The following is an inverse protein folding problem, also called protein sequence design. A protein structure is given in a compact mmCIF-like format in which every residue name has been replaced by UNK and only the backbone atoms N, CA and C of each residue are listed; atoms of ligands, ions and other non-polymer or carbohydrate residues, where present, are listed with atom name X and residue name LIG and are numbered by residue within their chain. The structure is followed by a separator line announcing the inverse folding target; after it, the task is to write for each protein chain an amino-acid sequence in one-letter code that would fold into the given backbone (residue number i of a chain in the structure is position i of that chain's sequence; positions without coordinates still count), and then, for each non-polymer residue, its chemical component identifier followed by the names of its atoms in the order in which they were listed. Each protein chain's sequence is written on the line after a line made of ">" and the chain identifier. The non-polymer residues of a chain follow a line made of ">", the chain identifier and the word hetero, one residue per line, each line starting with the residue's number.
data_IF_142045190600
#
_entry.id   IF_142045190600
#
_cell.length_a   1.000
_cell.length_b   1.000
_cell.length_c   1.000
_cell.angle_alpha   90.00
_cell.angle_beta   90.00
_cell.angle_gamma   90.00
#
_symmetry.space_group_name_H-M   'P 1'
#
loop_
_entity.id
_entity.type
_entity.pdbx_description
1 polymer ?
#
# COMPACT_ATOMS: atom_id res chain seq x y z
N UNK A 1 -10.65 23.51 5.99
CA UNK A 1 -10.77 22.84 5.27
C UNK A 1 -11.56 22.15 5.92
N UNK A 2 -13.15 21.84 5.85
CA UNK A 2 -14.15 20.95 6.48
C UNK A 2 -13.38 19.13 6.20
N UNK A 3 -13.31 18.71 7.58
CA UNK A 3 -13.20 17.21 6.96
C UNK A 3 -14.32 16.54 6.26
N UNK A 4 -15.00 16.97 6.10
CA UNK A 4 -16.41 16.29 5.11
C UNK A 4 -15.97 16.53 3.51
N UNK A 5 -15.41 17.46 3.07
CA UNK A 5 -15.23 17.82 1.98
C UNK A 5 -13.96 16.69 1.83
N UNK A 6 -13.10 17.02 2.43
CA UNK A 6 -11.57 16.00 2.23
C UNK A 6 -12.32 15.04 1.90
N UNK A 7 -12.94 14.44 2.76
CA UNK A 7 -13.38 12.82 2.74
C UNK A 7 -13.95 12.69 1.22
N UNK A 8 -14.81 13.63 0.90
CA UNK A 8 -15.50 13.49 -0.62
C UNK A 8 -14.66 13.09 -1.24
N UNK A 9 -13.40 14.29 -1.25
CA UNK A 9 -12.28 14.14 -2.10
C UNK A 9 -11.65 12.58 -2.30
N UNK A 10 -10.96 12.55 -1.11
CA UNK A 10 -11.09 10.86 -0.87
C UNK A 10 -11.81 9.93 -1.48
N UNK A 11 -13.04 9.99 -1.36
CA UNK A 11 -13.81 8.79 -1.73
C UNK A 11 -14.50 8.87 -3.44
N UNK A 12 -14.00 10.28 -4.02
CA UNK A 12 -13.69 10.26 -5.20
C UNK A 12 -12.68 9.59 -5.65
N UNK A 13 -11.69 9.41 -5.50
CA UNK A 13 -10.50 9.47 -5.77
C UNK A 13 -10.11 7.54 -4.87
N UNK A 14 -10.94 6.91 -4.56
CA UNK A 14 -10.83 5.64 -4.14
C UNK A 14 -12.22 5.05 -3.72
N UNK A 15 -13.26 4.94 -4.52
CA UNK A 15 -14.93 4.63 -3.82
C UNK A 15 -14.95 3.70 -2.78
N UNK A 16 -15.43 3.40 -1.82
CA UNK A 16 -16.12 2.60 -0.66
C UNK A 16 -16.08 1.62 -1.01
N UNK A 17 -17.34 1.19 -2.51
CA UNK A 17 -17.67 0.62 -3.01
C UNK A 17 -16.90 -0.75 -3.35
N UNK A 18 -15.32 -0.18 -4.16
CA UNK A 18 -14.57 -1.06 -4.31
C UNK A 18 -13.64 -1.65 -3.68
N UNK A 19 -13.56 -1.40 -2.28
CA UNK A 19 -13.21 -2.34 -1.32
C UNK A 19 -13.27 -4.09 -0.91
N UNK A 20 -12.01 -4.67 -0.93
CA UNK A 20 -13.17 -6.28 -0.84
C UNK A 20 -13.54 -6.42 0.50
N UNK A 21 -14.25 -6.85 0.71
CA UNK A 21 -14.96 -8.09 1.36
C UNK A 21 -14.23 -7.79 3.15
N UNK A 22 -13.49 -8.12 3.31
CA UNK A 22 -12.23 -8.03 4.23
C UNK A 22 -12.13 -6.42 4.81
N UNK A 23 -12.43 -5.70 3.80
CA UNK A 23 -12.52 -4.31 4.63
C UNK A 23 -13.94 -3.59 5.28
N UNK A 24 -14.79 -4.10 5.32
CA UNK A 24 -16.08 -4.18 5.72
C UNK A 24 -15.64 -3.53 7.34
N UNK A 25 -16.64 -1.94 7.54
CA UNK A 25 -15.27 -1.41 8.55
C UNK A 25 -14.22 -0.85 9.25
N UNK A 26 -13.44 -1.14 7.94
CA UNK A 26 -11.99 -1.32 8.06
C UNK A 26 -11.66 -0.04 7.20
N UNK A 27 -12.09 0.94 6.49
CA UNK A 27 -11.67 1.62 5.83
C UNK A 27 -12.63 3.14 5.63
N UNK A 28 -12.01 4.04 5.27
CA UNK A 28 -13.29 5.34 5.63
C UNK A 28 -12.33 6.12 6.97
N UNK A 29 -13.37 7.21 7.90
CA UNK A 29 -12.67 7.33 8.80
C UNK A 29 -12.55 6.39 10.05
N UNK A 30 -11.76 5.82 10.46
CA UNK A 30 -11.68 5.40 11.76
C UNK A 30 -11.58 5.65 13.15
N UNK A 31 -10.99 6.71 13.08
CA UNK A 31 -10.66 7.76 14.26
C UNK A 31 -11.22 9.16 13.85
N UNK A 32 -11.92 9.49 14.56
CA UNK A 32 -12.86 11.01 14.43
C UNK A 32 -12.18 11.90 15.30
N UNK A 33 -11.30 12.94 15.10
CA UNK A 33 -11.22 14.03 15.89
C UNK A 33 -11.08 15.22 15.48
N UNK A 34 -10.40 16.62 15.16
CA UNK A 34 -11.23 18.02 15.09
C UNK A 34 -11.36 18.49 13.31
N UNK A 35 -12.55 18.94 13.35
CA UNK A 35 -13.12 19.25 12.02
C UNK A 35 -12.96 20.01 10.93
N UNK A 36 -12.09 21.27 11.94
CA UNK A 36 -11.07 22.01 11.06
C UNK A 36 -10.32 21.44 10.58
N UNK A 37 -9.89 20.84 9.23
CA UNK A 37 -8.49 20.90 8.86
C UNK A 37 -7.63 21.80 7.77
N UNK A 38 -6.39 22.01 8.51
CA UNK A 38 -5.85 22.95 8.15
C UNK A 38 -4.28 22.11 7.21
N UNK A 39 -3.96 21.37 7.75
CA UNK A 39 -3.09 20.08 7.08
C UNK A 39 -3.18 18.94 7.32
N UNK A 40 -2.99 18.00 6.25
CA UNK A 40 -3.21 16.40 5.96
C UNK A 40 -1.78 15.97 5.91
N UNK A 41 -1.49 14.81 6.51
CA UNK A 41 -0.30 14.03 6.22
C UNK A 41 -0.83 12.89 5.99
N UNK A 42 0.21 11.79 4.82
CA UNK A 42 -0.15 10.84 4.35
C UNK A 42 1.05 9.44 4.96
N UNK A 43 0.65 8.60 4.96
CA UNK A 43 1.97 7.72 5.32
C UNK A 43 1.34 5.88 4.82
N UNK A 44 2.05 5.53 4.98
CA UNK A 44 1.65 3.88 4.65
C UNK A 44 0.76 3.44 5.79
N UNK A 45 1.36 3.45 7.50
CA UNK A 45 0.61 2.95 8.23
C UNK A 45 0.75 3.92 9.47
N UNK A 46 -0.25 3.31 10.39
CA UNK A 46 -0.58 4.29 11.76
C UNK A 46 0.83 3.57 12.36
N UNK A 47 1.64 4.00 12.75
CA UNK A 47 2.59 3.86 13.85
C UNK A 47 3.06 4.93 14.74
N UNK A 48 3.45 4.65 15.77
CA UNK A 48 3.76 6.00 16.75
C UNK A 48 4.70 6.80 16.66
N UNK A 49 6.00 6.62 15.40
CA UNK A 49 6.79 7.83 14.85
C UNK A 49 5.93 8.41 13.69
N UNK A 50 5.03 7.65 13.00
CA UNK A 50 3.98 8.62 12.10
C UNK A 50 3.26 9.09 12.84
N UNK A 51 2.13 8.92 13.58
CA UNK A 51 1.36 9.95 14.65
C UNK A 51 2.10 10.48 15.36
N UNK A 52 3.01 11.11 15.69
CA UNK A 52 4.48 11.74 16.46
C UNK A 52 4.49 12.88 15.69
N UNK A 53 4.93 12.64 14.05
CA UNK A 53 5.35 13.31 13.53
C UNK A 53 4.34 14.65 12.41
N UNK A 54 3.28 13.60 12.93
CA UNK A 54 1.64 14.11 12.22
C UNK A 54 1.12 15.13 12.86
N UNK A 55 1.22 14.72 14.31
CA UNK A 55 0.67 15.71 15.32
C UNK A 55 2.06 16.48 15.48
N UNK A 56 3.30 16.61 15.15
CA UNK A 56 4.42 18.13 15.74
C UNK A 56 4.22 18.63 14.11
N UNK A 57 3.72 18.74 12.93
CA UNK A 57 3.07 19.43 12.15
C UNK A 57 1.87 19.82 11.73
N UNK A 58 1.15 19.82 13.08
CA UNK A 58 -0.05 20.10 13.40
C UNK A 58 -1.00 19.70 12.19
N UNK A 59 -1.07 18.51 11.65
CA UNK A 59 -2.13 17.50 11.09
C UNK A 59 -3.73 17.16 11.64
N UNK A 60 -4.66 17.83 11.14
CA UNK A 60 -5.90 17.46 11.16
C UNK A 60 -6.40 16.38 10.72
N UNK A 61 -5.95 15.86 10.00
CA UNK A 61 -5.91 14.57 9.13
C UNK A 61 -4.65 13.86 8.29
N UNK A 62 -4.62 12.47 9.29
CA UNK A 62 -3.26 11.56 8.37
C UNK A 62 -4.57 10.57 7.73
N UNK A 63 -3.88 10.58 6.86
CA UNK A 63 -4.42 9.16 5.76
C UNK A 63 -3.68 8.29 5.49
N UNK A 64 -3.77 6.77 5.64
CA UNK A 64 -3.06 6.05 5.06
C UNK A 64 -3.63 4.90 4.17
N UNK A 65 -3.03 3.90 4.24
CA UNK A 65 -3.59 2.86 3.74
C UNK A 65 -3.96 1.69 4.44
N UNK A 66 -2.80 1.41 6.00
CA UNK A 66 -3.16 0.18 6.70
C UNK A 66 -3.83 0.93 8.06
N UNK A 67 -5.08 0.00 8.40
CA UNK A 67 -6.41 0.49 9.54
C UNK A 67 -5.34 0.19 11.03
N UNK A 68 -5.34 0.96 11.91
CA UNK A 68 -4.71 0.27 13.13
C UNK A 68 -5.57 -0.56 13.85
N UNK A 69 -6.39 -0.41 13.58
CA UNK A 69 -7.77 -1.40 13.96
C UNK A 69 -8.24 -2.57 13.03
N UNK A 70 -7.51 -3.67 12.92
CA UNK A 70 -7.28 -4.57 11.99
C UNK A 70 -8.92 -5.25 12.77
N UNK A 71 -8.59 -6.07 14.27
CA UNK A 71 -9.82 -6.79 14.76
C UNK A 71 -10.67 -5.93 15.55
N UNK A 72 -12.01 -6.18 15.57
CA UNK A 72 -12.58 -5.40 16.87
C UNK A 72 -11.65 -5.81 18.28
N UNK A 73 -12.23 -4.28 18.66
CA UNK A 73 -11.12 -4.08 19.85
C UNK A 73 -12.37 -4.51 21.06
N UNK A 74 -11.77 -5.09 21.69
CA UNK A 74 -12.47 -5.57 22.97
C UNK A 74 -11.82 -4.98 24.09
N UNK A 75 -10.69 -4.75 24.09
CA UNK A 75 -9.89 -4.16 25.65
C UNK A 75 -8.60 -2.92 25.03
N UNK A 76 -8.50 -1.73 25.35
CA UNK A 76 -7.82 -0.85 24.82
C UNK A 76 -6.06 -0.78 26.31
N UNK A 77 -5.12 -1.53 25.80
CA UNK A 77 -4.25 -1.51 26.24
C UNK A 77 -2.74 -1.80 25.91
N UNK A 78 -1.79 -1.96 26.59
CA UNK A 78 -0.46 -2.02 26.03
C UNK A 78 -0.01 -0.93 24.67
N UNK A 79 0.36 -1.44 23.62
CA UNK A 79 0.94 -0.39 22.45
C UNK A 79 0.00 0.68 21.99
N UNK A 80 -1.17 -0.44 21.85
CA UNK A 80 -2.76 0.10 20.95
C UNK A 80 -3.05 1.32 21.95
N UNK A 81 -3.25 1.10 23.20
CA UNK A 81 -3.54 2.19 24.55
C UNK A 81 -2.03 3.73 24.21
N UNK A 82 -1.61 3.15 24.27
CA UNK A 82 -0.14 4.93 23.65
C UNK A 82 -0.67 4.89 21.96
N UNK A 83 -1.00 4.62 21.32
CA UNK A 83 -0.63 4.43 20.07
C UNK A 83 -2.42 5.83 19.71
N UNK A 84 -2.91 4.96 20.35
CA UNK A 84 -4.94 5.88 20.17
C UNK A 84 -4.80 7.24 21.42
N UNK A 85 -3.92 7.08 22.53
CA UNK A 85 -3.70 8.37 23.55
C UNK A 85 -2.64 9.15 22.48
N UNK A 86 -1.74 9.04 22.08
CA UNK A 86 -1.08 10.04 20.72
C UNK A 86 -1.98 10.76 19.83
N UNK A 87 -3.30 9.29 19.04
CA UNK A 87 -3.90 10.48 18.12
C UNK A 87 -5.01 11.03 18.56
N UNK A 88 -5.54 10.72 20.15
CA UNK A 88 -6.74 11.34 20.70
C UNK A 88 -6.37 13.16 21.36
N UNK A 89 -5.35 12.46 21.72
CA UNK A 89 -4.79 13.95 22.60
C UNK A 89 -4.00 15.12 21.52
N UNK A 90 -3.96 14.69 19.80
CA UNK A 90 -3.64 15.46 19.51
C UNK A 90 -4.88 15.56 18.12
N UNK A 91 -5.85 15.17 18.53
CA UNK A 91 -7.04 15.33 18.30
C UNK A 91 -7.06 15.24 16.52
N UNK A 92 -6.47 14.31 16.47
CA UNK A 92 -6.04 13.99 15.10
C UNK A 92 -7.15 12.52 14.34
N UNK A 93 -7.80 13.04 13.22
CA UNK A 93 -8.45 12.33 12.29
C UNK A 93 -7.46 10.73 11.64
N UNK A 94 -8.09 9.70 11.58
CA UNK A 94 -7.47 8.72 10.85
C UNK A 94 -8.31 8.49 10.21
N UNK A 95 -7.86 8.39 8.54
CA UNK A 95 -8.75 7.91 7.34
C UNK A 95 -7.78 6.86 6.19
N UNK A 96 -8.74 5.81 6.48
CA UNK A 96 -7.74 4.63 5.96
C UNK A 96 -8.64 4.37 4.45
N UNK A 97 -7.98 3.87 3.39
CA UNK A 97 -7.98 4.23 1.90
C UNK A 97 -7.04 2.66 1.75
N UNK A 98 -7.70 1.23 1.83
CA UNK A 98 -6.72 -0.35 1.64
C UNK A 98 -7.28 -0.27 0.24
N UNK A 99 -7.87 -2.00 0.41
CA UNK A 99 -8.25 -2.02 -1.08
C UNK A 99 -9.07 -1.39 -2.06
N UNK A 100 -9.82 -0.66 -1.80
CA UNK A 100 -10.54 0.20 -2.41
C UNK A 100 -9.45 1.60 -3.11
N UNK A 101 -8.13 1.61 -2.83
CA UNK A 101 -6.98 2.27 -3.84
C UNK A 101 -6.35 1.41 -4.18
N UNK A 102 -5.93 0.10 -3.23
CA UNK A 102 -5.51 -0.91 -4.71
C UNK A 102 -5.99 -1.41 -5.54
N UNK A 103 -7.12 -1.13 -5.85
CA UNK A 103 -8.05 -0.78 -7.33
C UNK A 103 -8.60 0.26 -8.05
N UNK A 104 -7.87 1.42 -7.30
CA UNK A 104 -8.32 2.80 -7.62
C UNK A 104 -7.53 3.60 -8.79
N UNK A 105 -7.76 4.09 -9.91
CA UNK A 105 -6.52 4.74 -11.09
C UNK A 105 -6.35 5.48 -10.35
N UNK A 106 -4.63 5.39 -10.48
CA UNK A 106 -3.54 6.11 -9.67
C UNK A 106 -3.84 5.71 -8.30
N UNK A 107 -4.07 4.21 -8.12
CA UNK A 107 -3.26 3.79 -6.72
C UNK A 107 -2.69 3.45 -6.64
N UNK A 108 -2.33 2.22 -5.40
CA UNK A 108 -1.18 1.44 -5.19
C UNK A 108 -0.25 0.62 -6.57
N UNK A 109 -1.39 -0.31 -6.90
CA UNK A 109 -0.69 -0.89 -8.41
C UNK A 109 -0.51 -0.01 -9.23
N UNK A 110 -1.21 1.17 -9.71
CA UNK A 110 -1.00 2.08 -10.61
C UNK A 110 0.22 2.70 -10.28
N UNK A 111 1.01 3.33 -9.27
CA UNK A 111 1.53 3.85 -8.25
C UNK A 111 3.30 2.77 -8.65
N UNK A 112 3.10 1.77 -8.82
CA UNK A 112 3.77 0.38 -8.25
C UNK A 112 4.17 0.11 -10.33
N UNK A 113 3.18 -0.48 -11.08
CA UNK A 113 3.43 -0.20 -12.21
C UNK A 113 4.09 0.87 -13.04
N UNK A 114 3.86 2.64 -12.77
CA UNK A 114 4.40 3.56 -12.72
C UNK A 114 5.94 3.76 -12.44
N UNK A 115 6.01 3.19 -11.37
CA UNK A 115 7.76 3.08 -10.47
C UNK A 115 8.10 1.98 -11.10
N UNK A 116 8.06 1.04 -11.73
CA UNK A 116 8.44 -0.05 -12.71
C UNK A 116 8.52 0.43 -13.86
N UNK A 117 8.00 1.74 -14.81
CA UNK A 117 8.45 1.73 -16.08
C UNK A 117 7.65 0.61 -16.61
N UNK A 118 6.57 -0.01 -16.41
CA UNK A 118 5.50 -0.78 -16.78
C UNK A 118 4.91 0.08 -18.13
N UNK A 119 5.15 -0.62 -18.84
CA UNK A 119 4.12 -0.50 -20.69
C UNK A 119 3.40 -1.45 -21.10
N UNK A 120 2.72 -1.16 -22.24
CA UNK A 120 1.45 -2.39 -23.10
C UNK A 120 0.42 -2.95 -21.57
N UNK A 121 0.26 -1.97 -20.94
CA UNK A 121 -0.44 -2.68 -19.55
C UNK A 121 -2.03 -3.04 -19.51
N UNK A 122 -1.85 -3.95 -18.77
CA UNK A 122 -3.37 -4.49 -18.60
C UNK A 122 -4.00 -4.56 -17.26
N UNK A 123 -5.43 -4.37 -16.82
CA UNK A 123 -5.64 -4.58 -15.31
C UNK A 123 -5.83 -6.22 -15.12
N UNK A 124 -5.26 -6.63 -14.14
CA UNK A 124 -5.79 -7.69 -13.37
C UNK A 124 -7.21 -7.82 -12.49
N UNK A 125 -7.31 -9.07 -11.79
CA UNK A 125 -8.39 -8.58 -11.02
C UNK A 125 -8.13 -7.80 -9.68
N UNK A 126 -6.74 -7.75 -9.60
CA UNK A 126 -5.67 -7.02 -8.60
C UNK A 126 -4.61 -7.08 -8.91
N UNK A 127 -4.03 -5.63 -9.21
CA UNK A 127 -2.98 -5.52 -9.64
C UNK A 127 -2.83 -5.37 -11.46
N UNK A 128 -1.75 -4.88 -11.95
CA UNK A 128 -1.30 -4.99 -13.16
C UNK A 128 -0.38 -5.44 -13.89
N UNK A 129 -0.64 -6.05 -15.55
CA UNK A 129 0.40 -6.67 -16.08
C UNK A 129 0.79 -6.27 -16.90
N UNK A 130 2.06 -6.29 -17.79
CA UNK A 130 2.98 -5.32 -18.16
C UNK A 130 4.16 -5.06 -18.57
N UNK A 131 4.47 -4.66 -19.77
CA UNK A 131 6.05 -4.67 -20.09
C UNK A 131 7.21 -4.33 -19.27
N UNK A 132 8.32 -4.90 -18.50
CA UNK A 132 8.57 -4.34 -17.46
C UNK A 132 10.24 -4.25 -18.49
N UNK A 133 11.00 -2.96 -18.44
CA UNK A 133 11.85 -2.80 -19.10
C UNK A 133 13.56 -3.42 -18.33
N UNK A 134 12.94 -3.42 -17.02
CA UNK A 134 14.00 -3.15 -15.91
C UNK A 134 14.93 -3.95 -15.64
N UNK A 135 16.02 -4.60 -15.07
CA UNK A 135 16.55 -5.72 -14.34
C UNK A 135 16.63 -6.22 -13.38
N UNK A 136 16.56 -6.53 -12.72
CA UNK A 136 16.38 -7.35 -11.05
C UNK A 136 17.11 -6.78 -10.52
N UNK A 137 18.60 -6.01 -10.21
CA UNK A 137 18.85 -4.95 -9.68
C UNK A 137 18.44 -3.26 -9.97
N UNK A 138 17.91 -3.14 -11.13
CA UNK A 138 17.13 -2.28 -11.50
C UNK A 138 15.62 -2.29 -10.72
N UNK A 139 15.19 -3.10 -10.23
CA UNK A 139 13.80 -2.76 -9.83
C UNK A 139 14.11 -3.00 -8.38
N UNK A 140 14.98 -3.94 -7.58
CA UNK A 140 15.29 -3.52 -6.44
C UNK A 140 15.74 -2.16 -6.08
N UNK A 141 16.96 -1.39 -6.85
CA UNK A 141 17.18 0.05 -6.49
C UNK A 141 16.06 1.03 -6.89
N UNK A 142 14.56 0.55 -7.75
CA UNK A 142 13.53 1.21 -7.74
C UNK A 142 12.80 1.34 -6.36
N UNK A 143 12.65 0.07 -5.84
CA UNK A 143 11.82 -0.26 -4.99
C UNK A 143 12.52 0.11 -3.69
N UNK A 144 14.21 0.36 -3.66
CA UNK A 144 15.02 0.82 -2.67
C UNK A 144 14.48 -0.12 -1.23
N UNK A 145 14.64 -1.47 -1.76
CA UNK A 145 14.42 -2.76 -0.91
C UNK A 145 14.78 -4.00 -1.44
N UNK A 146 15.22 -4.67 -0.76
CA UNK A 146 15.70 -6.42 -1.25
C UNK A 146 14.51 -6.80 -2.33
N UNK A 147 15.49 -7.74 -3.02
CA UNK A 147 14.18 -7.75 -4.23
C UNK A 147 14.89 -9.83 -3.77
N UNK A 148 14.14 -10.84 -3.41
CA UNK A 148 14.09 -12.32 -3.35
C UNK A 148 13.63 -12.63 -4.55
N UNK A 149 13.69 -13.77 -5.35
CA UNK A 149 13.60 -14.70 -6.53
C UNK A 149 13.41 -15.95 -5.78
N UNK A 150 12.04 -16.86 -6.95
CA UNK A 150 11.64 -18.24 -6.62
C UNK A 150 12.13 -18.24 -7.94
N UNK A 151 12.79 -19.78 -8.02
CA UNK A 151 12.65 -19.53 -9.88
C UNK A 151 13.58 -18.98 -10.50
N UNK A 152 13.73 -18.86 -11.94
CA UNK A 152 14.63 -17.85 -12.42
C UNK A 152 14.19 -17.28 -13.26
N UNK A 153 13.71 -15.95 -12.77
CA UNK A 153 13.03 -15.16 -13.94
C UNK A 153 14.08 -14.65 -14.77
N UNK A 154 13.69 -14.51 -15.86
CA UNK A 154 14.81 -13.61 -17.62
C UNK A 154 14.11 -12.42 -17.46
N UNK A 155 14.70 -11.14 -16.93
CA UNK A 155 14.21 -9.86 -17.27
C UNK A 155 15.05 -9.04 -17.96
N UNK A 156 14.57 -7.94 -18.83
CA UNK A 156 13.57 -7.59 -18.77
C UNK A 156 12.33 -8.88 -19.83
N UNK A 157 11.42 -8.48 -19.30
CA UNK A 157 10.08 -9.83 -19.57
C UNK A 157 8.42 -9.18 -19.03
N UNK A 158 7.56 -9.19 -19.70
CA UNK A 158 6.56 -8.95 -19.36
C UNK A 158 6.33 -9.58 -17.74
N UNK A 159 5.55 -8.53 -16.85
CA UNK A 159 5.42 -9.46 -15.30
C UNK A 159 4.04 -9.00 -15.02
N UNK A 160 3.24 -9.75 -14.31
CA UNK A 160 2.44 -9.58 -13.39
C UNK A 160 3.07 -8.52 -11.66
N UNK A 161 2.17 -7.51 -11.35
CA UNK A 161 2.54 -7.05 -10.20
C UNK A 161 1.51 -6.41 -9.25
N UNK A 162 1.38 -7.01 -8.13
CA UNK A 162 0.47 -6.62 -6.67
C UNK A 162 1.45 -5.88 -5.55
N UNK A 163 0.76 -4.99 -5.41
CA UNK A 163 0.90 -4.35 -3.97
C UNK A 163 0.95 -5.09 -2.98
N UNK A 164 1.72 -5.33 -1.65
CA UNK A 164 1.24 -6.19 -0.50
C UNK A 164 1.43 -7.26 -0.82
N UNK A 165 0.48 -8.26 -0.15
CA UNK A 165 0.40 -9.83 -0.26
C UNK A 165 -0.20 -9.98 -0.99
N UNK A 166 0.26 -10.31 -2.41
CA UNK A 166 -0.78 -10.76 -3.60
C UNK A 166 -0.12 -12.06 -4.16
N UNK A 167 0.67 -12.83 -3.47
CA UNK A 167 0.93 -14.25 -4.41
C UNK A 167 -0.27 -14.95 -4.05
N UNK A 168 -1.29 -14.59 -4.50
CA UNK A 168 -2.56 -15.53 -4.32
C UNK A 168 -2.55 -16.08 -6.27
N UNK A 169 -2.96 -17.70 -5.32
CA UNK A 169 -2.57 -18.52 -7.03
C UNK A 169 -3.39 -18.08 -8.15
N UNK A 170 -4.66 -17.26 -7.58
CA UNK A 170 -5.86 -17.12 -9.11
C UNK A 170 -4.73 -16.18 -9.59
N UNK A 171 -4.29 -15.31 -8.99
CA UNK A 171 -3.71 -13.84 -9.42
C UNK A 171 -2.30 -13.95 -10.09
N UNK A 172 -1.78 -14.87 -10.16
CA UNK A 172 -0.76 -15.49 -10.55
C UNK A 172 -0.94 -16.17 -11.84
N UNK A 173 -2.20 -16.70 -12.07
CA UNK A 173 -2.50 -17.39 -13.04
C UNK A 173 -3.17 -17.02 -14.41
N UNK A 174 -3.58 -15.99 -13.63
CA UNK A 174 -4.53 -14.66 -14.64
C UNK A 174 -3.55 -13.56 -15.11
N UNK A 175 -2.07 -13.37 -14.22
CA UNK A 175 -0.97 -12.87 -14.70
C UNK A 175 -0.60 -13.74 -16.13
N UNK A 176 -0.15 -14.78 -15.72
CA UNK A 176 0.24 -15.67 -16.73
C UNK A 176 -0.72 -16.28 -18.09
N UNK A 177 -1.64 -15.87 -18.16
CA UNK A 177 -3.00 -15.76 -18.95
C UNK A 177 -2.69 -14.77 -20.17
N UNK A 178 -2.58 -13.48 -18.84
CA UNK A 178 -2.01 -12.04 -19.62
C UNK A 178 -0.38 -11.94 -20.25
N UNK A 179 0.54 -13.28 -20.27
CA UNK A 179 1.36 -13.32 -20.82
C UNK A 179 2.67 -12.86 -20.19
N UNK A 180 2.45 -13.10 -18.65
CA UNK A 180 3.14 -13.08 -17.55
C UNK A 180 4.41 -13.88 -17.97
N UNK A 181 5.64 -13.73 -17.43
CA UNK A 181 6.54 -14.31 -17.33
C UNK A 181 7.26 -14.84 -16.03
N UNK A 182 7.02 -13.62 -15.04
CA UNK A 182 7.44 -13.52 -13.80
C UNK A 182 6.12 -12.32 -13.04
N UNK A 183 5.88 -12.42 -11.60
CA UNK A 183 5.03 -12.17 -10.87
C UNK A 183 6.17 -11.80 -9.36
N UNK A 184 5.52 -10.36 -9.34
CA UNK A 184 5.90 -9.68 -8.16
C UNK A 184 4.80 -9.11 -7.05
N UNK A 185 5.18 -9.59 -5.79
CA UNK A 185 4.11 -9.33 -5.23
C UNK A 185 4.97 -9.17 -3.26
N UNK A 186 4.56 -9.45 -2.16
CA UNK A 186 5.34 -9.36 -0.94
C UNK A 186 4.66 -10.41 -0.04
N UNK A 187 5.23 -10.82 0.53
CA UNK A 187 4.76 -12.33 2.01
C UNK A 187 4.00 -13.36 1.19
N UNK A 188 5.10 -13.84 0.48
CA UNK A 188 5.42 -15.13 -0.13
C UNK A 188 5.22 -16.63 1.27
N UNK A 189 4.16 -17.18 0.78
CA UNK A 189 4.15 -18.34 1.59
C UNK A 189 4.82 -19.61 1.08
N UNK A 190 5.47 -20.34 1.37
CA UNK A 190 6.50 -21.41 0.94
C UNK A 190 5.34 -22.88 -0.20
N UNK A 191 3.96 -22.65 0.30
CA UNK A 191 2.83 -23.59 -0.28
C UNK A 191 2.44 -22.37 -1.51
N UNK A 192 2.78 -21.52 -2.26
CA UNK A 192 2.45 -20.46 -3.32
C UNK A 192 3.50 -20.37 -3.84
N UNK A 193 4.53 -20.18 -3.30
CA UNK A 193 5.85 -20.81 -3.88
C UNK A 193 6.40 -22.10 -5.13
N UNK A 194 5.77 -23.16 -4.25
CA UNK A 194 5.70 -24.45 -4.36
C UNK A 194 4.72 -24.79 -6.00
N UNK A 195 3.53 -23.73 -5.54
CA UNK A 195 2.33 -24.10 -6.56
C UNK A 195 2.41 -23.15 -7.91
N UNK A 196 2.76 -22.26 -7.79
CA UNK A 196 3.11 -20.99 -8.43
C UNK A 196 3.89 -21.55 -10.20
N UNK A 197 3.02 -21.57 -10.85
CA UNK A 197 3.05 -21.41 -12.71
C UNK A 197 4.11 -20.51 -13.29
N UNK A 198 4.31 -19.17 -12.22
CA UNK A 198 5.51 -18.33 -12.77
C UNK A 198 6.55 -18.18 -11.92
N UNK A 199 8.10 -18.00 -12.44
CA UNK A 199 8.88 -17.75 -11.19
C UNK A 199 8.31 -15.92 -10.96
N UNK A 200 8.69 -16.01 -9.08
CA UNK A 200 8.08 -14.58 -8.29
C UNK A 200 9.22 -14.32 -7.84
N UNK A 201 8.91 -13.05 -7.65
CA UNK A 201 9.80 -11.91 -7.33
C UNK A 201 8.96 -11.27 -5.77
N UNK A 202 9.71 -11.63 -4.85
CA UNK A 202 9.41 -11.14 -3.75
C UNK A 202 10.05 -9.46 -3.07
N UNK A 203 9.42 -8.83 -3.20
CA UNK A 203 10.37 -7.35 -2.55
C UNK A 203 9.48 -6.97 -0.85
N UNK A 204 9.66 -6.38 -0.18
CA UNK A 204 9.39 -5.91 1.36
C UNK A 204 7.60 -5.20 0.82
N UNK A 205 6.23 -5.84 1.55
CA UNK A 205 5.53 -5.30 1.44
C UNK A 205 5.29 -3.97 1.24
N UNK A 206 5.80 -2.66 2.07
CA UNK A 206 6.49 -1.40 2.38
C UNK A 206 6.80 -0.79 0.91
N UNK A 207 7.81 -1.63 0.30
CA UNK A 207 8.44 -0.70 -0.58
C UNK A 207 7.35 -1.23 -2.01
N UNK A 208 6.61 -1.99 -1.91
CA UNK A 208 5.75 -2.29 -3.09
C UNK A 208 4.35 -1.00 -2.75
N UNK A 209 4.02 -0.87 -1.72
CA UNK A 209 2.92 0.06 -1.47
C UNK A 209 3.17 1.51 -1.24
N UNK A 210 4.31 1.98 -0.63
CA UNK A 210 4.29 3.36 -0.21
C UNK A 210 4.28 4.14 -1.24
N UNK A 211 5.13 3.68 -2.28
CA UNK A 211 4.80 4.23 -3.70
C UNK A 211 3.71 4.94 -3.89
N UNK A 212 2.34 4.73 -3.58
CA UNK A 212 0.91 4.67 -4.49
C UNK A 212 0.67 5.48 -3.33
N UNK A 213 0.97 5.94 -1.86
CA UNK A 213 0.91 6.90 -0.43
C UNK A 213 1.67 7.95 -0.99
N UNK A 214 2.73 8.10 -1.42
CA UNK A 214 3.76 9.00 -1.78
C UNK A 214 2.97 9.46 -3.00
N UNK A 215 2.76 9.38 -3.90
CA UNK A 215 1.93 9.50 -5.22
C UNK A 215 0.71 10.64 -4.69
N UNK A 216 -0.06 10.05 -4.38
CA UNK A 216 -1.36 10.18 -3.53
C UNK A 216 -1.17 11.52 -2.81
N UNK A 217 -0.07 12.24 -2.04
CA UNK A 217 0.23 12.95 -1.45
C UNK A 217 0.99 13.78 -2.16
N UNK A 218 1.74 13.55 -2.90
CA UNK A 218 2.36 14.87 -4.37
C UNK A 218 1.24 15.28 -4.92
N UNK A 219 0.14 14.56 -5.56
CA UNK A 219 -0.89 14.87 -6.26
C UNK A 219 -1.92 15.54 -5.28
N UNK A 220 -1.78 15.68 -4.21
CA UNK A 220 -2.93 16.34 -3.48
C UNK A 220 -1.94 17.48 -2.46
N UNK A 221 -0.57 17.47 -2.82
CA UNK A 221 0.05 18.35 -1.97
C UNK A 221 -0.05 18.45 -0.36
N UNK A 222 0.22 16.89 0.09
CA UNK A 222 0.24 16.90 1.03
C UNK A 222 1.47 16.97 1.75
N UNK A 223 1.78 15.94 3.12
CA UNK A 223 3.00 15.57 3.76
C UNK A 223 2.92 14.54 3.49
N UNK A 224 4.15 13.60 3.05
CA UNK A 224 4.16 11.95 2.94
C UNK A 224 5.12 11.54 4.05
N UNK A 225 4.91 10.85 5.20
CA UNK A 225 5.10 10.65 6.10
C UNK A 225 5.99 9.36 6.14
N UNK A 226 7.22 9.16 6.19
CA UNK A 226 8.21 7.87 5.73
C UNK A 226 8.71 7.03 6.96
N UNK A 227 8.21 5.50 7.05
CA UNK A 227 8.38 5.07 8.01
C UNK A 227 8.27 3.33 7.82
N UNK A 228 9.85 3.34 6.67
CA UNK A 228 9.95 2.17 6.54
C UNK A 228 10.40 1.07 7.63
N UNK A 229 10.17 -0.02 7.23
CA UNK A 229 10.44 -0.87 8.43
C UNK A 229 12.20 -1.42 8.51
N UNK A 230 12.94 -1.30 9.46
CA UNK A 230 14.14 -1.83 9.39
C UNK A 230 14.55 -3.17 8.76
N UNK A 231 14.86 -3.03 7.95
CA UNK A 231 15.32 -4.69 7.18
C UNK A 231 16.86 -4.55 6.92
N UNK A 232 16.95 -6.03 7.39
CA UNK A 232 18.76 -6.26 7.08
C UNK A 232 18.85 -7.67 6.45
N UNK A 233 19.68 -7.93 5.05
CA UNK A 233 19.59 -9.36 4.85
C UNK A 233 21.33 -9.82 5.11
N UNK A 234 20.96 -10.82 5.64
CA UNK A 234 21.94 -11.70 5.93
C UNK A 234 22.33 -12.79 5.01
N UNK A 235 23.63 -12.65 4.40
CA UNK A 235 24.24 -13.87 3.75
C UNK A 235 25.29 -14.63 3.62
#
# INVERSE_FOLDING_TARGET
>A
MDIGDVIQDLERIAPPDRAEEMDTGRIGLIIEGRRDIRKVACALDVTLPVVRAAAAMDAGLLVVHHTPLWTPVTAVSGPLAALLRQILSADLNVYVMHTNFDHAEGGINDALASLLELSGTGRMSLGICGDCPLTLPEIARRLSAPLITWGRPSLPCRIGVVGGSGFDLPLIEEAAALGAEAFLSADLKHAQARASPLPLLQSTHYALESPGMRMLAGRMGWEFIDDPPVTAVWT
#
